data_IF_085299345843
#
_entry.id   IF_085299345843
#
_cell.length_a   1.000
_cell.length_b   1.000
_cell.length_c   1.000
_cell.angle_alpha   90.00
_cell.angle_beta   90.00
_cell.angle_gamma   90.00
#
_symmetry.space_group_name_H-M   'P 1'
#
loop_
_entity.id
_entity.type
_entity.pdbx_description
1 polymer ?
#
# COMPACT_ATOMS: atom_id res chain seq x y z
N UNK A 1 -23.19 21.25 -0.76
CA UNK A 1 -21.62 21.63 -0.84
C UNK A 1 -21.37 21.42 0.93
N UNK A 2 -20.70 19.96 1.68
CA UNK A 2 -21.03 19.45 2.14
C UNK A 2 -19.73 19.04 3.11
N UNK A 3 -18.69 19.77 2.06
CA UNK A 3 -17.38 19.84 3.34
C UNK A 3 -17.27 18.91 4.00
N UNK A 4 -17.30 17.36 3.62
CA UNK A 4 -17.18 16.31 4.41
C UNK A 4 -15.97 15.56 3.90
N UNK A 5 -15.09 15.83 3.30
CA UNK A 5 -13.52 15.59 2.71
C UNK A 5 -12.56 16.96 2.91
N UNK A 6 -11.20 16.00 3.22
CA UNK A 6 -10.34 17.24 3.05
C UNK A 6 -9.24 16.28 1.99
N UNK A 7 -8.05 16.99 1.40
CA UNK A 7 -7.25 16.38 0.08
C UNK A 7 -5.90 16.77 1.53
N UNK A 8 -5.10 16.18 2.12
CA UNK A 8 -3.97 16.81 2.41
C UNK A 8 -2.55 15.88 1.47
N UNK A 9 -1.49 17.01 1.22
CA UNK A 9 -0.61 17.41 0.94
C UNK A 9 0.81 16.77 2.49
N UNK A 10 1.52 15.59 2.16
CA UNK A 10 2.16 15.45 3.56
C UNK A 10 3.62 14.91 3.06
N UNK A 11 4.85 15.00 3.89
CA UNK A 11 5.42 14.20 3.76
C UNK A 11 5.72 13.03 5.07
N UNK A 12 5.92 12.05 4.26
CA UNK A 12 5.83 11.04 5.09
C UNK A 12 7.25 10.43 5.89
N UNK A 13 7.43 10.32 7.66
CA UNK A 13 8.52 9.98 8.38
C UNK A 13 8.71 9.07 8.09
N UNK A 14 9.67 9.07 8.50
CA UNK A 14 10.87 7.46 9.35
C UNK A 14 10.74 6.33 8.39
N UNK A 15 10.29 5.30 7.87
CA UNK A 15 10.61 4.42 6.78
C UNK A 15 9.97 4.90 5.19
N UNK A 16 9.19 5.94 5.71
CA UNK A 16 8.33 6.62 4.32
C UNK A 16 7.48 5.43 4.17
N UNK A 17 7.13 4.38 4.50
CA UNK A 17 5.61 3.43 4.39
C UNK A 17 4.44 4.20 4.92
N UNK A 18 3.76 4.20 4.30
CA UNK A 18 1.83 4.11 5.03
C UNK A 18 1.19 3.18 4.93
N UNK A 19 2.23 1.84 4.41
CA UNK A 19 1.36 0.72 5.01
C UNK A 19 2.52 -0.37 5.42
N UNK A 20 1.76 -1.16 6.14
CA UNK A 20 2.30 -2.10 7.35
C UNK A 20 3.26 -3.22 6.40
N UNK A 21 2.41 -3.71 5.63
CA UNK A 21 3.03 -4.94 4.63
C UNK A 21 4.43 -4.21 3.86
N UNK A 22 5.04 -2.94 4.41
CA UNK A 22 6.10 -2.82 3.63
C UNK A 22 6.43 -1.33 2.83
N UNK A 23 4.97 -1.22 1.79
CA UNK A 23 5.12 -0.13 0.97
C UNK A 23 4.84 1.05 0.71
N UNK A 24 5.14 2.36 0.41
CA UNK A 24 5.07 3.30 0.36
C UNK A 24 3.45 3.95 0.66
N UNK A 25 2.33 2.97 -0.09
CA UNK A 25 1.30 3.26 -0.22
C UNK A 25 0.24 2.27 0.01
N UNK A 26 -0.76 2.39 0.76
CA UNK A 26 -1.47 1.42 1.03
C UNK A 26 -1.96 0.47 -0.17
N UNK A 27 -1.98 1.49 -1.52
CA UNK A 27 -2.52 1.02 -2.66
C UNK A 27 -1.34 0.58 -3.86
N UNK A 28 -0.74 -0.40 -2.84
CA UNK A 28 0.62 -0.99 -3.91
C UNK A 28 -0.07 -2.25 -5.16
N UNK A 29 -0.70 -2.30 -4.77
CA UNK A 29 -1.72 -3.11 -6.16
C UNK A 29 -2.79 -2.51 -6.64
N UNK A 30 -3.26 -2.29 -8.22
CA UNK A 30 -4.19 -2.59 -8.48
C UNK A 30 -4.68 -3.48 -9.49
N UNK A 31 -6.48 -2.98 -9.85
CA UNK A 31 -7.26 -4.01 -10.74
C UNK A 31 -6.39 -3.32 -12.00
N UNK A 32 -6.18 -4.44 -13.36
CA UNK A 32 -6.40 -3.96 -14.80
C UNK A 32 -7.60 -3.37 -15.16
N UNK A 33 -7.50 -3.06 -16.24
CA UNK A 33 -8.96 -2.39 -16.67
C UNK A 33 -8.26 -2.48 -18.55
N UNK A 34 -10.01 -2.29 -18.85
CA UNK A 34 -9.42 -2.28 -20.28
C UNK A 34 -9.45 -3.85 -20.89
N UNK A 35 -8.58 -3.81 -21.95
CA UNK A 35 -7.72 -4.91 -23.08
C UNK A 35 -7.40 -5.91 -21.54
N UNK A 36 -7.05 -5.72 -20.62
CA UNK A 36 -6.63 -6.35 -19.50
C UNK A 36 -7.54 -6.87 -18.46
N UNK A 37 -8.57 -6.33 -17.95
CA UNK A 37 -9.60 -6.65 -17.71
C UNK A 37 -9.52 -8.14 -17.40
N UNK A 38 -9.72 -8.63 -15.68
CA UNK A 38 -9.61 -9.84 -15.98
C UNK A 38 -8.31 -10.43 -15.50
N UNK A 39 -7.02 -9.98 -15.70
CA UNK A 39 -5.91 -10.21 -15.22
C UNK A 39 -6.16 -10.20 -13.57
N UNK A 40 -4.44 -10.47 -13.30
CA UNK A 40 -4.09 -10.67 -12.43
C UNK A 40 -3.82 -9.31 -11.61
N UNK A 41 -3.99 -8.90 -10.26
CA UNK A 41 -3.46 -7.59 -9.75
C UNK A 41 -2.31 -7.37 -9.96
N UNK A 42 -2.02 -6.14 -10.50
CA UNK A 42 -0.52 -5.51 -10.54
C UNK A 42 0.18 -4.51 -9.87
N UNK A 43 1.47 -4.85 -9.26
CA UNK A 43 1.89 -3.90 -8.41
C UNK A 43 2.16 -2.86 -9.11
N UNK A 44 1.94 -1.36 -8.40
CA UNK A 44 2.00 0.04 -8.06
C UNK A 44 3.43 0.32 -8.10
N UNK A 45 4.13 -0.64 -7.17
CA UNK A 45 5.52 -0.17 -6.40
C UNK A 45 6.02 -1.45 -6.55
N UNK A 46 7.44 -1.55 -6.78
CA UNK A 46 8.33 -2.33 -7.27
C UNK A 46 9.09 -2.95 -6.04
N UNK A 47 9.29 -1.92 -4.81
CA UNK A 47 10.22 -2.31 -3.48
C UNK A 47 9.11 -1.55 -2.68
N UNK A 48 9.76 -2.93 -1.49
CA UNK A 48 9.23 -2.44 0.08
C UNK A 48 10.51 -0.97 -0.05
N UNK A 49 9.58 -0.41 1.11
CA UNK A 49 10.51 0.96 1.82
C UNK A 49 11.04 -0.02 3.46
N UNK A 50 10.42 -0.48 3.94
CA UNK A 50 11.13 -1.58 5.20
C UNK A 50 10.87 -3.30 5.20
N UNK A 51 11.17 -3.80 5.74
CA UNK A 51 10.91 -5.15 5.50
C UNK A 51 9.96 -5.48 6.94
N UNK A 52 8.73 -6.06 6.44
CA UNK A 52 7.89 -6.47 7.67
C UNK A 52 8.34 -7.55 8.44
N UNK A 53 9.01 -8.56 8.10
CA UNK A 53 9.43 -9.62 8.97
C UNK A 53 10.47 -9.04 9.90
N UNK A 54 11.67 -8.02 9.38
CA UNK A 54 12.45 -7.75 10.29
C UNK A 54 12.04 -6.51 11.47
N UNK A 55 10.60 -5.71 11.37
CA UNK A 55 9.84 -5.05 12.15
C UNK A 55 8.82 -6.19 13.35
N UNK A 56 8.34 -7.10 12.50
CA UNK A 56 7.22 -7.57 13.37
C UNK A 56 7.49 -8.87 13.55
N UNK A 57 8.30 -9.72 12.67
CA UNK A 57 8.63 -11.09 13.20
C UNK A 57 7.94 -11.93 12.43
N UNK A 58 7.27 -12.60 13.32
CA UNK A 58 6.39 -13.52 12.82
C UNK A 58 4.70 -13.29 13.62
N UNK A 59 4.36 -12.19 13.93
CA UNK A 59 3.27 -11.69 13.74
C UNK A 59 2.46 -11.70 12.73
N UNK A 60 1.37 -12.14 12.75
CA UNK A 60 0.33 -12.06 11.93
C UNK A 60 0.01 -11.04 11.06
N UNK A 61 -0.37 -11.12 9.53
CA UNK A 61 -0.68 -10.32 9.03
C UNK A 61 -2.08 -9.85 8.96
N UNK A 62 -2.59 -9.12 9.54
CA UNK A 62 -4.21 -8.99 9.50
C UNK A 62 -4.48 -8.91 7.50
N UNK A 63 -4.22 -8.85 6.94
CA UNK A 63 -4.67 -8.17 5.96
C UNK A 63 -4.57 -9.18 4.87
N UNK A 64 -3.80 -10.58 5.07
CA UNK A 64 -3.41 -12.19 4.42
C UNK A 64 -4.88 -12.74 4.31
N UNK A 65 -5.46 -12.72 3.25
CA UNK A 65 -6.79 -13.59 2.56
C UNK A 65 -6.32 -15.30 2.73
#
# INVERSE_FOLDING_TARGET
DDQDAIWLRVTVAGSGASCHVGYRSCFYRAVPVGDEAGQPLSFTESTKTFDPQSVYGDAPNPTQL
#
